data_IF_647844607870
#
_entry.id   IF_647844607870
#
_cell.length_a   1.000
_cell.length_b   1.000
_cell.length_c   1.000
_cell.angle_alpha   90.00
_cell.angle_beta   90.00
_cell.angle_gamma   90.00
#
_symmetry.space_group_name_H-M   'P 1'
#
loop_
_entity.id
_entity.type
_entity.pdbx_description
1 polymer ?
#
# COMPACT_ATOMS: atom_id res chain seq x y z
N UNK A 1 -23.29 -5.68 -14.67
CA UNK A 1 -22.96 -4.14 -14.94
C UNK A 1 -22.20 -4.05 -16.18
N UNK A 2 -22.22 -3.71 -16.98
CA UNK A 2 -21.08 -2.92 -18.37
C UNK A 2 -20.01 -2.87 -17.36
N UNK A 3 -18.67 -2.63 -18.15
CA UNK A 3 -17.65 -2.45 -17.82
C UNK A 3 -17.75 -1.21 -18.04
N UNK A 4 -17.44 -0.12 -17.79
CA UNK A 4 -17.05 1.01 -18.20
C UNK A 4 -15.60 1.55 -18.21
N UNK A 5 -15.26 2.14 -19.54
CA UNK A 5 -13.77 2.48 -19.64
C UNK A 5 -13.71 3.55 -18.89
N UNK A 6 -12.53 3.43 -18.27
CA UNK A 6 -11.72 4.88 -17.18
C UNK A 6 -12.46 5.83 -18.24
N UNK A 7 -11.97 6.95 -19.06
CA UNK A 7 -12.28 7.84 -19.67
C UNK A 7 -14.05 8.23 -19.20
N UNK A 8 -14.69 7.27 -19.34
CA UNK A 8 -16.14 7.05 -18.94
C UNK A 8 -16.46 7.64 -17.58
N UNK A 9 -15.48 7.02 -16.93
CA UNK A 9 -15.57 7.29 -15.42
C UNK A 9 -15.23 8.67 -14.79
N UNK A 10 -13.82 9.11 -15.53
CA UNK A 10 -13.73 10.22 -15.59
C UNK A 10 -14.78 11.35 -15.83
N UNK A 11 -15.48 11.45 -17.33
CA UNK A 11 -16.03 12.09 -17.51
C UNK A 11 -17.34 12.25 -16.69
N UNK A 12 -17.76 11.05 -15.79
CA UNK A 12 -18.95 10.98 -15.06
C UNK A 12 -18.88 12.03 -13.65
N UNK A 13 -17.60 11.70 -13.80
CA UNK A 13 -17.30 12.72 -12.18
C UNK A 13 -16.83 14.19 -12.27
N UNK A 14 -17.37 14.46 -13.81
CA UNK A 14 -17.13 15.61 -13.90
C UNK A 14 -15.71 16.81 -13.96
N UNK A 15 -14.66 15.66 -14.81
CA UNK A 15 -13.23 15.89 -14.61
C UNK A 15 -12.59 15.51 -15.92
N UNK A 16 -12.22 17.06 -16.50
CA UNK A 16 -11.91 17.07 -18.06
C UNK A 16 -10.06 16.31 -17.85
N UNK A 17 -9.87 15.84 -18.44
CA UNK A 17 -8.85 15.02 -19.38
C UNK A 17 -7.35 16.17 -19.65
N UNK A 18 -7.62 17.72 -19.82
CA UNK A 18 -6.73 18.49 -20.03
C UNK A 18 -6.23 19.15 -18.57
N UNK A 19 -7.38 19.01 -17.69
CA UNK A 19 -7.26 19.44 -16.43
C UNK A 19 -6.20 18.56 -15.22
N UNK A 20 -6.70 17.39 -15.68
CA UNK A 20 -5.71 15.88 -15.28
C UNK A 20 -4.46 15.94 -15.64
N UNK A 21 -4.29 16.39 -17.00
CA UNK A 21 -2.99 16.83 -17.42
C UNK A 21 -2.08 17.66 -17.30
N UNK A 22 -2.70 18.46 -16.69
CA UNK A 22 -2.02 19.81 -16.19
C UNK A 22 -1.62 19.60 -14.71
N UNK A 23 -2.25 19.42 -13.75
CA UNK A 23 -2.24 18.45 -12.58
C UNK A 23 -1.06 17.44 -12.26
N UNK A 24 -1.24 16.66 -13.39
CA UNK A 24 -0.38 15.62 -13.44
C UNK A 24 1.10 15.89 -14.24
N UNK A 25 1.15 16.59 -14.90
CA UNK A 25 2.53 17.57 -15.61
C UNK A 25 2.77 16.69 -16.77
N UNK A 26 1.44 16.27 -17.33
CA UNK A 26 1.96 15.05 -18.62
C UNK A 26 1.04 15.76 -19.80
N UNK A 27 1.77 15.84 -21.02
CA UNK A 27 1.24 16.07 -22.12
C UNK A 27 -0.04 15.62 -22.70
N UNK A 28 -1.32 16.04 -22.92
CA UNK A 28 -2.40 15.78 -23.09
C UNK A 28 -2.06 14.54 -24.08
N UNK A 29 -1.64 14.17 -25.25
CA UNK A 29 -0.91 13.22 -26.17
C UNK A 29 -1.31 12.06 -25.02
N UNK A 30 -0.10 11.96 -24.15
CA UNK A 30 0.45 11.46 -23.00
C UNK A 30 -0.59 10.73 -22.44
N UNK A 31 -1.48 11.38 -22.12
CA UNK A 31 -2.54 11.19 -21.06
C UNK A 31 -3.62 10.03 -21.98
N UNK A 32 -4.10 10.85 -22.66
CA UNK A 32 -4.66 9.90 -23.58
C UNK A 32 -3.84 8.09 -23.77
N UNK A 33 -2.32 8.09 -24.44
CA UNK A 33 -1.89 7.09 -24.49
C UNK A 33 -1.64 6.57 -23.08
N UNK A 34 -1.80 6.95 -21.88
CA UNK A 34 -1.70 6.28 -20.47
C UNK A 34 -3.47 5.50 -20.67
N UNK A 35 -4.28 6.26 -21.08
CA UNK A 35 -5.59 5.78 -20.79
C UNK A 35 -5.90 4.46 -21.45
N UNK A 36 -5.11 4.21 -22.54
CA UNK A 36 -5.23 3.41 -23.34
C UNK A 36 -4.41 1.95 -22.88
N UNK A 37 -3.33 2.84 -22.53
CA UNK A 37 -2.57 1.27 -21.87
C UNK A 37 -2.98 0.98 -20.10
N UNK A 38 -3.87 1.60 -19.66
CA UNK A 38 -4.58 1.18 -18.88
C UNK A 38 -5.93 0.26 -19.05
N UNK A 39 -6.15 0.62 -19.81
CA UNK A 39 -7.68 -0.33 -20.33
C UNK A 39 -6.65 -1.52 -21.18
N UNK A 40 -5.62 -1.51 -21.74
CA UNK A 40 -5.02 -2.60 -22.21
C UNK A 40 -4.81 -3.51 -21.41
N UNK A 41 -4.22 -3.12 -19.83
CA UNK A 41 -3.90 -3.45 -18.91
C UNK A 41 -1.60 -3.37 -18.52
N UNK A 42 -1.62 -2.81 -19.95
CA UNK A 42 -0.19 -2.53 -19.78
C UNK A 42 0.30 -1.67 -18.74
N UNK A 43 0.01 -1.96 -18.01
CA UNK A 43 0.30 -0.69 -16.45
C UNK A 43 1.31 -0.36 -15.79
N UNK A 44 2.63 -1.46 -16.59
CA UNK A 44 4.31 -1.38 -16.59
C UNK A 44 4.67 0.18 -17.31
N UNK A 45 3.62 0.41 -18.47
CA UNK A 45 4.45 1.54 -19.19
C UNK A 45 4.20 2.84 -18.66
N UNK A 46 3.11 3.20 -17.28
CA UNK A 46 2.35 4.13 -17.21
C UNK A 46 3.15 5.08 -16.42
N UNK A 47 3.32 5.90 -16.38
CA UNK A 47 4.17 6.81 -15.49
C UNK A 47 3.24 6.42 -13.69
N UNK A 48 3.54 6.08 -12.83
CA UNK A 48 3.25 5.77 -11.84
C UNK A 48 2.27 6.92 -10.86
N UNK A 49 2.77 8.13 -11.12
CA UNK A 49 1.69 9.24 -10.75
C UNK A 49 0.25 9.02 -11.11
N UNK A 50 0.26 9.38 -12.14
CA UNK A 50 -0.86 8.49 -13.22
C UNK A 50 -1.91 7.80 -13.18
N UNK A 51 -1.08 6.27 -13.03
CA UNK A 51 -1.25 5.06 -12.70
C UNK A 51 -2.35 5.02 -11.37
N UNK A 52 -2.03 5.71 -10.14
CA UNK A 52 -2.18 5.58 -8.72
C UNK A 52 -3.21 6.25 -8.95
N UNK A 53 -3.62 7.42 -9.92
CA UNK A 53 -4.91 8.06 -10.17
C UNK A 53 -5.41 7.19 -10.80
N UNK A 54 -5.42 6.48 -12.16
CA UNK A 54 -6.43 5.69 -12.36
C UNK A 54 -6.57 4.85 -11.85
N UNK A 55 -5.50 4.15 -10.74
CA UNK A 55 -6.23 2.58 -9.93
C UNK A 55 -7.29 3.11 -8.79
N UNK A 56 -6.98 4.43 -8.70
CA UNK A 56 -7.61 4.93 -7.02
C UNK A 56 -9.08 5.65 -7.96
N UNK A 57 -9.25 5.84 -9.06
CA UNK A 57 -10.83 6.37 -10.46
C UNK A 57 -11.47 4.54 -9.84
N UNK A 58 -10.83 3.69 -10.71
CA UNK A 58 -10.77 2.80 -10.98
C UNK A 58 -12.14 1.60 -9.63
N UNK A 59 -10.99 1.80 -8.42
CA UNK A 59 -11.36 1.21 -7.14
C UNK A 59 -12.60 1.71 -7.02
N UNK A 60 -13.06 3.05 -6.46
CA UNK A 60 -14.04 3.85 -6.25
C UNK A 60 -14.77 3.96 -6.99
N UNK A 61 -15.33 3.98 -8.66
CA UNK A 61 -15.89 4.56 -9.05
C UNK A 61 -17.61 4.62 -9.12
N UNK A 62 -17.99 4.19 -8.05
CA UNK A 62 -19.29 4.17 -7.51
C UNK A 62 -19.84 5.06 -6.45
N UNK A 63 -18.55 5.48 -5.87
CA UNK A 63 -18.84 6.41 -4.48
C UNK A 63 -17.89 7.63 -3.86
N UNK A 64 -17.43 7.94 -5.21
CA UNK A 64 -15.98 9.34 -5.61
C UNK A 64 -16.79 10.30 -6.18
N UNK A 65 -16.37 11.37 -5.53
CA UNK A 65 -16.86 12.53 -5.93
C UNK A 65 -15.73 13.11 -6.75
N UNK A 66 -15.96 14.67 -8.00
CA UNK A 66 -14.78 15.36 -8.30
C UNK A 66 -14.04 15.83 -7.43
N UNK A 67 -14.12 16.09 -6.05
CA UNK A 67 -13.38 17.13 -4.94
C UNK A 67 -12.98 15.38 -4.42
N UNK A 68 -13.34 14.68 -4.48
CA UNK A 68 -12.35 13.15 -3.79
C UNK A 68 -11.02 13.06 -4.41
N UNK A 69 -11.33 13.31 -5.46
CA UNK A 69 -9.84 12.82 -6.71
C UNK A 69 -8.86 14.03 -6.88
N UNK A 70 -9.71 15.10 -6.61
CA UNK A 70 -8.99 16.69 -6.55
C UNK A 70 -7.94 16.36 -5.42
N UNK A 71 -8.68 16.12 -4.61
CA UNK A 71 -8.23 15.78 -3.05
C UNK A 71 -7.04 14.93 -2.90
N UNK A 72 -7.30 13.71 -3.51
CA UNK A 72 -6.37 12.78 -3.69
C UNK A 72 -4.84 13.03 -4.67
N UNK A 73 -5.32 13.64 -5.64
CA UNK A 73 -3.86 14.22 -6.83
C UNK A 73 -3.75 15.76 -5.47
N UNK A 74 -4.27 16.80 -5.08
CA UNK A 74 -3.06 17.60 -3.74
C UNK A 74 -2.67 16.59 -2.86
N UNK A 75 -2.74 15.74 -2.39
CA UNK A 75 -2.42 14.83 -1.21
C UNK A 75 -1.27 14.29 -1.50
N UNK A 76 -1.75 13.07 -3.01
CA UNK A 76 -0.58 12.25 -2.85
C UNK A 76 0.19 12.37 -4.31
N UNK A 77 -0.25 13.76 -5.00
CA UNK A 77 0.58 13.87 -6.33
C UNK A 77 1.22 15.44 -6.73
N UNK A 78 0.46 16.19 -6.08
CA UNK A 78 0.99 17.73 -6.21
C UNK A 78 2.06 17.73 -4.88
N UNK A 79 1.83 17.39 -3.69
CA UNK A 79 2.30 17.25 -1.95
C UNK A 79 3.72 16.62 -2.18
N UNK A 80 3.83 15.86 -3.63
CA UNK A 80 4.91 15.05 -3.82
C UNK A 80 6.25 16.14 -4.80
N UNK A 81 5.72 16.75 -5.35
CA UNK A 81 6.38 17.66 -5.84
C UNK A 81 6.83 18.87 -5.23
N UNK A 82 6.46 19.56 -4.30
CA UNK A 82 6.24 21.25 -3.47
C UNK A 82 7.80 20.66 -3.04
N UNK A 83 7.51 19.47 -2.21
CA UNK A 83 8.61 19.15 -1.19
C UNK A 83 9.82 17.96 -1.66
N UNK A 84 10.92 18.44 -1.66
CA UNK A 84 11.97 17.76 -2.63
C UNK A 84 11.91 16.41 -1.83
N UNK A 85 11.12 15.60 -2.44
CA UNK A 85 11.42 14.29 -1.81
C UNK A 85 12.35 13.59 -1.88
N UNK A 86 13.58 13.54 -1.12
CA UNK A 86 14.67 12.27 -1.14
C UNK A 86 14.07 11.11 -1.39
N UNK A 87 14.84 10.36 -2.29
CA UNK A 87 14.66 8.66 -2.74
C UNK A 87 14.23 7.95 -1.30
N UNK A 88 14.61 8.37 0.16
CA UNK A 88 13.83 8.07 1.12
C UNK A 88 12.25 8.27 1.38
N UNK A 89 11.31 9.23 0.94
CA UNK A 89 10.28 9.57 1.44
C UNK A 89 9.31 8.52 -0.20
N UNK A 90 10.02 8.84 -1.32
CA UNK A 90 9.19 7.93 -2.16
C UNK A 90 9.25 6.63 -1.66
N UNK A 91 10.09 5.48 -1.05
CA UNK A 91 10.08 4.49 -0.55
C UNK A 91 8.75 4.83 0.41
N UNK A 92 8.50 5.33 1.12
CA UNK A 92 8.13 5.25 2.61
C UNK A 92 6.26 5.38 2.12
N UNK A 93 6.28 6.33 1.13
CA UNK A 93 4.71 6.33 0.49
C UNK A 93 4.38 5.19 -0.18
N UNK A 94 5.32 4.65 -1.00
CA UNK A 94 4.93 3.09 -1.42
C UNK A 94 4.67 1.82 -0.60
N UNK A 95 5.68 2.18 0.73
CA UNK A 95 5.01 1.11 1.65
C UNK A 95 3.78 1.93 2.51
N UNK A 96 3.66 2.92 2.78
CA UNK A 96 2.05 3.51 3.48
C UNK A 96 1.27 2.89 2.49
N UNK A 97 1.25 2.97 0.82
CA UNK A 97 0.45 2.68 -0.01
C UNK A 97 -0.28 1.14 -0.12
N UNK A 98 0.73 0.31 0.35
CA UNK A 98 0.61 -1.30 0.83
C UNK A 98 -0.04 -1.53 2.14
N UNK A 99 -0.05 -0.71 3.35
CA UNK A 99 -0.55 -1.08 3.94
C UNK A 99 -2.12 -1.47 3.85
N UNK A 100 -2.99 -1.89 4.73
CA UNK A 100 -4.00 -2.07 5.10
C UNK A 100 -5.15 -1.40 5.81
N UNK A 101 -3.86 -0.76 6.82
CA UNK A 101 -4.31 0.68 7.98
C UNK A 101 -2.86 1.07 7.59
N UNK A 102 -3.35 2.61 7.90
CA UNK A 102 -2.10 3.13 8.39
C UNK A 102 -1.78 3.36 10.02
N UNK A 103 -0.27 3.08 9.81
CA UNK A 103 0.33 2.67 10.87
C UNK A 103 2.05 3.37 11.29
N UNK A 104 2.25 4.32 11.51
CA UNK A 104 3.77 4.93 10.95
C UNK A 104 4.72 4.03 11.83
N UNK A 105 4.56 3.39 13.09
CA UNK A 105 5.54 2.81 13.58
C UNK A 105 5.80 1.34 12.51
N UNK A 106 4.62 1.22 12.05
CA UNK A 106 5.25 -0.20 11.14
C UNK A 106 5.38 0.43 9.85
N UNK A 107 5.14 1.70 9.99
CA UNK A 107 5.81 2.08 7.82
C UNK A 107 7.05 2.27 8.53
N UNK A 108 7.57 2.89 9.31
CA UNK A 108 8.71 2.75 9.95
C UNK A 108 9.81 1.80 10.42
N UNK A 109 9.24 0.67 10.46
CA UNK A 109 9.76 -0.44 10.68
C UNK A 109 10.27 -1.12 9.42
N UNK A 110 9.23 -1.32 8.83
CA UNK A 110 9.27 -2.28 7.15
C UNK A 110 10.84 -0.98 6.37
N UNK A 111 10.23 0.66 6.39
CA UNK A 111 11.45 1.09 5.91
C UNK A 111 12.75 0.78 6.04
N UNK A 112 13.00 0.07 7.88
CA UNK A 112 14.47 0.12 8.12
C UNK A 112 14.78 -1.44 7.92
N UNK A 113 13.50 -2.29 7.76
CA UNK A 113 14.00 -3.34 7.14
C UNK A 113 14.74 -3.27 5.44
N UNK A 114 14.24 -2.43 4.65
CA UNK A 114 14.90 -1.96 3.37
C UNK A 114 15.63 -1.83 3.12
N UNK A 115 16.82 -0.68 4.32
CA UNK A 115 17.97 -0.62 4.64
C UNK A 115 19.04 -0.56 5.26
N UNK A 116 18.48 -1.54 6.18
CA UNK A 116 19.90 -2.49 7.00
C UNK A 116 18.76 -3.72 7.57
N UNK A 117 20.12 -4.48 7.13
CA UNK A 117 20.43 -5.69 7.93
C UNK A 117 20.15 -6.54 9.18
N UNK A 118 20.13 -6.18 10.20
CA UNK A 118 20.59 -6.34 11.23
C UNK A 118 18.94 -7.19 11.83
N UNK A 119 17.99 -7.35 11.57
CA UNK A 119 17.09 -8.34 11.39
C UNK A 119 17.10 -9.18 10.83
N UNK A 120 18.38 -9.14 9.68
CA UNK A 120 17.64 -10.36 8.85
C UNK A 120 18.02 -12.06 9.49
N UNK A 121 18.93 -12.44 10.95
CA UNK A 121 19.50 -13.52 11.02
C UNK A 121 17.75 -13.96 11.90
N UNK A 122 16.84 -13.33 12.10
CA UNK A 122 15.79 -13.42 13.16
C UNK A 122 14.38 -13.30 11.96
N UNK A 123 14.87 -12.63 10.49
CA UNK A 123 13.59 -13.14 10.34
C UNK A 123 12.86 -14.47 10.11
N UNK A 124 13.49 -14.96 9.49
CA UNK A 124 13.28 -17.05 9.19
C UNK A 124 12.07 -16.67 10.54
N UNK A 125 12.79 -16.71 11.79
CA UNK A 125 12.44 -17.30 13.11
C UNK A 125 11.15 -16.59 13.51
N UNK A 126 11.07 -15.04 13.01
CA UNK A 126 9.71 -14.35 13.20
C UNK A 126 8.31 -15.09 12.41
N UNK A 127 8.58 -15.87 11.15
CA UNK A 127 8.37 -15.80 9.79
C UNK A 127 7.75 -17.31 10.49
N UNK A 128 8.27 -18.38 11.02
CA UNK A 128 8.03 -19.65 11.59
C UNK A 128 7.06 -19.31 12.60
N UNK A 129 7.35 -18.57 13.43
CA UNK A 129 6.59 -18.01 14.81
C UNK A 129 4.97 -17.60 14.04
N UNK A 130 4.71 -16.93 13.20
CA UNK A 130 3.67 -16.31 12.48
C UNK A 130 2.94 -17.46 11.90
N UNK A 131 3.48 -18.26 10.84
CA UNK A 131 3.16 -19.80 10.79
C UNK A 131 2.44 -20.41 11.92
N UNK A 132 2.74 -20.55 13.17
CA UNK A 132 2.98 -21.43 14.13
C UNK A 132 1.95 -20.97 15.05
N UNK A 133 1.53 -19.70 14.93
CA UNK A 133 0.41 -18.78 15.76
C UNK A 133 -1.30 -19.58 14.91
N UNK A 134 -0.88 -19.77 14.21
CA UNK A 134 -2.28 -19.93 13.57
C UNK A 134 -2.95 -21.46 13.80
N UNK A 135 -1.68 -22.19 14.24
CA UNK A 135 -2.24 -23.22 14.54
C UNK A 135 -1.79 -23.90 16.07
N UNK A 136 -2.47 -25.62 15.62
CA UNK A 136 -2.29 -26.07 17.22
C UNK A 136 -1.14 -26.30 17.62
N UNK A 137 -0.50 -25.25 18.73
CA UNK A 137 0.93 -25.92 18.96
C UNK A 137 1.35 -27.06 19.86
N UNK A 138 2.30 -27.87 19.11
CA UNK A 138 3.21 -29.11 20.08
C UNK A 138 3.67 -28.87 21.14
N UNK A 139 4.35 -29.66 21.64
CA UNK A 139 5.21 -29.48 22.79
C UNK A 139 6.41 -28.34 22.82
N UNK A 140 7.01 -29.54 21.21
CA UNK A 140 8.05 -28.66 20.87
C UNK A 140 8.00 -27.05 19.61
N UNK A 141 6.78 -26.97 19.96
CA UNK A 141 6.28 -25.44 19.09
C UNK A 141 6.11 -24.18 19.92
N UNK A 142 5.86 -24.64 21.32
CA UNK A 142 5.87 -23.67 22.35
C UNK A 142 6.76 -23.70 23.20
N UNK A 143 7.69 -24.16 22.76
CA UNK A 143 9.14 -23.99 23.41
C UNK A 143 10.10 -23.22 22.14
N UNK A 144 9.90 -23.71 20.99
CA UNK A 144 10.26 -22.68 19.93
C UNK A 144 9.69 -20.95 19.65
N UNK A 145 8.68 -20.88 20.18
CA UNK A 145 8.11 -19.40 20.79
C UNK A 145 7.91 -18.82 21.99
N UNK A 146 8.58 -19.35 22.21
CA UNK A 146 8.89 -19.06 23.96
C UNK A 146 9.62 -17.43 23.60
N UNK A 147 10.82 -17.87 23.46
CA UNK A 147 11.40 -16.03 23.23
C UNK A 147 10.42 -15.31 22.72
N UNK A 148 9.95 -15.17 21.68
CA UNK A 148 9.31 -13.79 21.56
C UNK A 148 7.90 -13.88 22.09
N UNK A 149 7.34 -14.83 23.03
CA UNK A 149 6.24 -14.70 24.22
C UNK A 149 6.88 -13.76 25.35
N UNK A 150 8.17 -13.83 25.71
CA UNK A 150 8.64 -13.69 26.79
C UNK A 150 9.07 -12.21 26.97
N UNK A 151 9.46 -11.68 25.19
CA UNK A 151 9.55 -10.80 24.50
C UNK A 151 8.13 -9.71 24.59
N UNK A 152 7.08 -10.23 23.77
CA UNK A 152 5.73 -9.67 24.60
C UNK A 152 5.68 -9.16 25.77
N UNK A 153 5.98 -10.30 27.05
CA UNK A 153 5.14 -10.14 27.89
C UNK A 153 6.80 -8.82 29.00
N UNK A 154 7.72 -8.86 28.76
CA UNK A 154 8.50 -7.97 29.06
C UNK A 154 8.10 -6.43 28.54
N UNK A 155 7.10 -5.69 27.28
CA UNK A 155 6.58 -4.46 26.90
C UNK A 155 5.40 -5.01 27.68
N UNK A 156 5.30 -5.66 28.40
CA UNK A 156 3.32 -5.41 28.92
C UNK A 156 2.55 -6.36 28.08
N UNK A 157 3.20 -6.83 26.88
CA UNK A 157 1.70 -7.25 25.88
C UNK A 157 1.33 -9.04 26.58
N UNK A 158 0.41 -9.16 25.80
CA UNK A 158 0.61 -10.99 25.43
C UNK A 158 0.08 -11.64 24.38
N UNK A 159 0.89 -12.40 23.49
CA UNK A 159 0.84 -12.67 22.05
C UNK A 159 -0.66 -13.84 21.98
N UNK A 160 -1.01 -13.38 21.22
CA UNK A 160 -2.34 -14.24 20.46
C UNK A 160 -1.79 -15.49 20.34
N UNK A 161 -2.30 -16.37 20.70
CA UNK A 161 -1.73 -17.99 20.14
C UNK A 161 -2.71 -18.46 20.29
N UNK A 162 -3.48 -19.62 19.46
CA UNK A 162 -4.32 -20.21 19.13
C UNK A 162 -3.85 -21.95 19.72
N UNK A 163 -4.30 -21.48 21.56
CA UNK A 163 -4.68 -22.25 22.46
C UNK A 163 -5.19 -23.36 21.70
N UNK A 164 -4.63 -24.57 21.73
CA UNK A 164 -5.06 -26.03 21.65
C UNK A 164 -6.43 -26.01 22.95
N UNK A 165 -7.87 -26.20 22.80
CA UNK A 165 -8.29 -26.95 24.07
C UNK A 165 -7.92 -28.33 24.56
N UNK A 166 -8.17 -28.42 25.95
CA UNK A 166 -7.62 -29.45 26.56
C UNK A 166 -9.23 -29.78 26.79
N UNK A 167 -9.37 -30.89 26.28
CA UNK A 167 -10.94 -31.74 25.72
C UNK A 167 -10.17 -33.39 25.86
#
# INVERSE_FOLDING_TARGET
>A
MEQKFLRDKIRDLGLRLIDLSEYLEVSRPTMYKYIELYEQGHKGEINPKVLSLFDYIEKNDSTISKNNVINFILNNIVRVEAENISKNEDKKIKIKNILKKENKSKEDFIYMLTEDNFFDPILDYLMECKKLSDKKLSAENKEFIKPLEDLYKTQGFKIKLKKGGSR
#
